data_IF_162290135383
#
_entry.id   IF_162290135383
#
_cell.length_a   1.000
_cell.length_b   1.000
_cell.length_c   1.000
_cell.angle_alpha   90.00
_cell.angle_beta   90.00
_cell.angle_gamma   90.00
#
_symmetry.space_group_name_H-M   'P 1'
#
loop_
_entity.id
_entity.type
_entity.pdbx_description
1 polymer ?
#
# COMPACT_ATOMS: atom_id res chain seq x y z
N UNK A 1 8.48 -10.75 -33.20
CA UNK A 1 8.33 -10.22 -32.24
C UNK A 1 7.12 -9.04 -31.74
N UNK A 2 6.19 -10.26 -31.61
CA UNK A 2 4.77 -9.56 -31.34
C UNK A 2 4.32 -9.48 -29.77
N UNK A 3 4.99 -10.37 -28.78
CA UNK A 3 4.75 -10.00 -27.23
C UNK A 3 6.08 -8.67 -27.27
N UNK A 4 7.15 -8.24 -27.88
CA UNK A 4 8.16 -7.27 -27.23
C UNK A 4 7.29 -5.82 -28.15
N UNK A 5 6.23 -5.84 -28.97
CA UNK A 5 5.84 -4.51 -29.26
C UNK A 5 4.49 -4.30 -28.38
N UNK A 6 3.63 -5.19 -27.43
CA UNK A 6 2.76 -5.62 -26.64
C UNK A 6 3.56 -4.78 -25.16
N UNK A 7 4.40 -5.31 -24.97
CA UNK A 7 5.48 -4.89 -23.39
C UNK A 7 5.74 -3.33 -23.72
N UNK A 8 6.23 -3.12 -25.15
CA UNK A 8 6.44 -1.28 -25.40
C UNK A 8 5.54 -0.85 -25.29
N UNK A 9 4.07 -1.06 -25.25
CA UNK A 9 2.59 -0.29 -25.14
C UNK A 9 2.47 -0.11 -24.16
N UNK A 10 2.55 -1.24 -23.50
CA UNK A 10 2.14 -1.85 -21.84
C UNK A 10 3.14 -0.04 -21.22
N UNK A 11 4.09 -0.21 -21.36
CA UNK A 11 5.48 0.23 -20.67
C UNK A 11 4.97 1.91 -21.00
N UNK A 12 4.96 2.52 -22.31
CA UNK A 12 4.69 3.63 -22.63
C UNK A 12 3.14 4.09 -21.74
N UNK A 13 2.15 3.04 -21.56
CA UNK A 13 0.81 3.85 -20.93
C UNK A 13 1.59 3.83 -19.46
N UNK A 14 2.08 2.86 -18.54
CA UNK A 14 2.95 3.07 -17.63
C UNK A 14 3.47 4.29 -17.04
N UNK A 15 4.14 4.51 -17.84
CA UNK A 15 5.27 5.76 -17.75
C UNK A 15 4.57 6.91 -17.77
N UNK A 16 3.61 6.74 -18.64
CA UNK A 16 2.68 7.85 -18.54
C UNK A 16 1.48 8.66 -17.27
N UNK A 17 1.10 7.35 -16.95
CA UNK A 17 0.32 7.25 -15.61
C UNK A 17 1.88 7.72 -14.71
N UNK A 18 2.93 6.73 -14.54
CA UNK A 18 3.97 7.71 -13.12
C UNK A 18 4.45 8.68 -13.71
N UNK A 19 4.47 9.18 -14.92
CA UNK A 19 4.57 11.05 -15.15
C UNK A 19 4.12 11.83 -14.32
N UNK A 20 2.73 11.76 -14.52
CA UNK A 20 1.35 12.57 -14.10
C UNK A 20 1.33 12.17 -12.56
N UNK A 21 1.66 10.36 -11.86
CA UNK A 21 1.50 10.74 -10.33
C UNK A 21 2.96 11.52 -9.88
N UNK A 22 4.01 11.90 -10.35
CA UNK A 22 5.31 12.31 -10.02
C UNK A 22 5.40 13.52 -9.78
N UNK A 23 4.62 14.24 -11.09
CA UNK A 23 4.16 15.91 -11.13
C UNK A 23 2.95 15.92 -10.26
N UNK A 24 1.76 15.56 -10.14
CA UNK A 24 1.23 15.67 -9.05
C UNK A 24 1.81 16.14 -7.54
N UNK A 25 2.46 14.55 -7.53
CA UNK A 25 2.86 14.36 -5.97
C UNK A 25 3.89 15.44 -5.47
N UNK A 26 4.78 15.79 -6.90
CA UNK A 26 5.73 17.28 -6.51
C UNK A 26 5.01 18.41 -6.44
N UNK A 27 3.94 18.33 -7.28
CA UNK A 27 2.66 19.97 -6.47
C UNK A 27 2.27 20.00 -5.32
N UNK A 28 1.80 18.81 -5.15
CA UNK A 28 1.53 18.51 -3.60
C UNK A 28 2.04 19.22 -2.69
N UNK A 29 3.61 18.09 -2.76
CA UNK A 29 4.57 18.87 -1.88
C UNK A 29 4.79 20.05 -1.52
N UNK A 30 5.28 20.34 -2.57
CA UNK A 30 5.25 21.81 -3.17
C UNK A 30 4.08 22.92 -2.67
N UNK A 31 3.16 22.94 -2.61
CA UNK A 31 2.50 23.77 -2.07
C UNK A 31 1.99 23.56 -0.45
N UNK A 32 2.23 22.13 -0.27
CA UNK A 32 2.04 22.25 1.14
C UNK A 32 3.68 22.46 1.88
N UNK A 33 5.00 22.82 1.67
CA UNK A 33 5.63 23.06 2.07
C UNK A 33 5.76 24.81 2.21
N UNK A 34 4.91 25.27 1.20
CA UNK A 34 4.44 26.57 1.58
C UNK A 34 3.11 27.03 2.95
N UNK A 35 2.50 25.65 2.89
CA UNK A 35 1.26 25.85 3.79
C UNK A 35 1.46 26.18 5.69
N UNK A 36 2.93 25.74 6.44
CA UNK A 36 2.61 26.52 7.24
C UNK A 36 3.39 28.10 7.64
N UNK A 37 3.88 28.55 6.30
CA UNK A 37 3.85 29.99 6.11
C UNK A 37 3.02 30.38 5.82
N UNK A 38 2.15 30.04 4.98
CA UNK A 38 0.32 31.16 4.94
C UNK A 38 -0.37 30.86 6.19
N UNK A 39 -0.48 29.89 6.83
CA UNK A 39 -1.11 29.17 7.89
C UNK A 39 -0.67 30.11 9.27
N UNK A 40 0.72 30.64 9.56
CA UNK A 40 0.70 31.57 10.03
C UNK A 40 0.70 33.08 9.83
N UNK A 41 1.12 33.41 8.69
CA UNK A 41 0.86 34.58 8.02
C UNK A 41 -0.98 35.13 8.17
N UNK A 42 -2.19 34.45 8.20
CA UNK A 42 -3.25 34.35 7.79
C UNK A 42 -3.86 34.49 9.48
N UNK A 43 -3.04 33.21 10.51
CA UNK A 43 -3.74 33.36 11.89
C UNK A 43 -2.80 34.84 12.48
N UNK A 44 -1.88 35.20 12.40
CA UNK A 44 -1.29 36.65 12.77
C UNK A 44 -1.60 37.69 12.27
N UNK A 45 -2.41 37.78 10.98
CA UNK A 45 -2.95 38.84 10.15
C UNK A 45 -4.03 39.38 10.98
N UNK A 46 -4.69 37.95 11.12
CA UNK A 46 -6.25 38.06 11.69
C UNK A 46 -6.46 38.69 13.22
N UNK A 47 -5.03 38.09 13.65
CA UNK A 47 -4.79 38.55 15.41
C UNK A 47 -4.75 40.28 15.68
N UNK A 48 -4.34 40.89 14.23
CA UNK A 48 -3.62 42.27 14.81
C UNK A 48 -4.85 42.71 13.89
N UNK A 49 -5.82 42.07 12.90
CA UNK A 49 -6.83 43.19 12.82
C UNK A 49 -7.81 43.11 14.07
N UNK A 50 -8.41 41.87 15.13
CA UNK A 50 -9.07 41.94 16.02
C UNK A 50 -8.55 42.18 17.13
N UNK A 51 -6.94 43.07 17.04
CA UNK A 51 -6.59 43.53 18.29
C UNK A 51 -6.16 42.64 19.65
N UNK A 52 -6.02 41.63 19.17
CA UNK A 52 -5.20 40.45 20.22
C UNK A 52 -3.58 41.02 20.42
N UNK A 53 -3.18 40.94 21.79
CA UNK A 53 -1.88 41.37 21.90
C UNK A 53 -1.43 40.00 21.77
N UNK A 54 0.01 40.22 19.98
CA UNK A 54 0.76 39.16 19.80
C UNK A 54 2.05 38.89 20.21
N UNK A 55 2.15 38.52 21.59
CA UNK A 55 3.16 37.55 22.21
C UNK A 55 3.65 37.26 21.28
N UNK A 56 5.60 37.13 21.55
CA UNK A 56 6.49 36.54 20.61
C UNK A 56 6.28 34.98 21.28
N UNK A 57 6.16 34.78 22.52
CA UNK A 57 5.89 33.71 22.98
C UNK A 57 4.52 32.27 22.48
N UNK A 58 3.67 33.29 22.22
CA UNK A 58 2.50 32.47 22.05
C UNK A 58 2.62 31.93 20.23
N UNK A 59 2.90 33.01 19.77
CA UNK A 59 3.50 32.93 18.33
C UNK A 59 4.25 32.07 17.88
N UNK A 60 5.36 31.61 18.64
CA UNK A 60 6.36 30.72 18.87
C UNK A 60 5.99 29.71 18.73
N UNK A 61 5.30 29.38 19.93
CA UNK A 61 4.38 28.01 20.49
C UNK A 61 3.56 27.68 19.55
N UNK A 62 2.15 28.18 18.91
CA UNK A 62 1.79 28.01 17.45
C UNK A 62 2.44 27.58 16.84
N UNK A 63 3.47 27.94 16.19
CA UNK A 63 4.60 27.73 14.91
C UNK A 63 5.05 26.59 15.35
N UNK A 64 5.29 25.97 16.27
CA UNK A 64 6.36 24.83 16.58
C UNK A 64 4.68 23.99 16.57
N UNK A 65 3.79 23.93 17.04
CA UNK A 65 2.50 22.78 17.21
C UNK A 65 2.41 22.88 15.61
N UNK A 66 2.16 23.79 14.97
CA UNK A 66 1.78 23.64 13.99
C UNK A 66 2.95 22.70 12.79
N UNK A 67 3.85 23.04 12.72
CA UNK A 67 5.27 22.23 12.33
C UNK A 67 4.99 20.23 12.90
N UNK A 68 4.99 20.50 14.06
CA UNK A 68 4.74 19.08 14.22
C UNK A 68 3.38 18.57 14.32
N UNK A 69 2.50 19.15 14.15
CA UNK A 69 1.15 18.25 12.87
C UNK A 69 1.01 18.57 11.88
N UNK A 70 2.48 18.91 11.25
CA UNK A 70 2.09 18.92 9.77
C UNK A 70 2.58 17.30 9.00
N UNK A 71 3.78 16.93 10.40
CA UNK A 71 4.31 15.94 9.85
C UNK A 71 3.58 14.57 9.62
N UNK A 72 3.34 14.01 10.89
CA UNK A 72 1.82 13.01 10.32
C UNK A 72 0.75 13.61 9.57
N UNK A 73 -0.13 14.75 8.97
CA UNK A 73 -0.78 14.76 8.57
C UNK A 73 -0.35 14.77 6.95
N UNK A 74 1.11 14.71 6.73
CA UNK A 74 1.60 14.87 5.49
C UNK A 74 2.22 13.36 4.90
N UNK A 75 2.17 11.83 6.11
CA UNK A 75 2.50 11.15 6.23
C UNK A 75 1.05 9.79 5.99
N UNK A 76 -0.20 10.70 6.58
CA UNK A 76 -1.02 9.79 6.54
C UNK A 76 -1.50 9.57 4.95
N UNK A 77 -1.79 9.94 3.41
CA UNK A 77 -1.66 9.50 2.81
C UNK A 77 -1.11 8.04 2.53
N UNK A 78 0.24 8.45 2.78
CA UNK A 78 1.25 7.48 2.71
C UNK A 78 0.72 5.78 3.69
N UNK A 79 0.06 6.30 4.91
CA UNK A 79 -0.09 5.40 5.51
C UNK A 79 -1.55 4.48 5.18
N UNK A 80 -2.59 5.27 4.50
CA UNK A 80 -3.68 4.47 3.94
C UNK A 80 -2.95 3.87 2.89
N UNK A 81 -2.47 3.82 1.76
CA UNK A 81 -1.84 3.35 1.17
C UNK A 81 -1.24 1.65 1.31
N UNK A 82 -0.41 1.92 2.41
CA UNK A 82 0.37 0.86 2.97
C UNK A 82 -0.65 0.07 3.59
N UNK A 83 -1.94 0.51 4.61
CA UNK A 83 -3.16 -0.35 4.65
C UNK A 83 -3.45 -0.98 3.69
N UNK A 84 -4.00 -0.66 2.68
CA UNK A 84 -4.49 -1.03 1.85
C UNK A 84 -3.33 -1.74 0.80
N UNK A 85 -2.39 -1.92 0.30
CA UNK A 85 -1.29 -2.91 0.02
C UNK A 85 -1.23 -4.11 0.81
N UNK A 86 -1.13 -3.72 2.20
CA UNK A 86 -1.15 -4.64 3.36
C UNK A 86 -2.48 -5.59 3.27
N UNK A 87 -3.87 -5.05 3.47
CA UNK A 87 -4.76 -5.98 3.04
C UNK A 87 -5.03 -6.75 1.80
N UNK A 88 -4.46 -6.07 0.65
CA UNK A 88 -4.97 -7.41 -0.57
C UNK A 88 -3.38 -8.20 -0.49
N UNK A 89 -2.31 -8.40 0.52
CA UNK A 89 -1.57 -8.97 0.65
C UNK A 89 -2.10 -9.91 1.61
N UNK A 90 -2.81 -9.76 2.88
CA UNK A 90 -2.90 -10.51 3.95
C UNK A 90 -4.26 -11.49 2.84
N UNK A 91 -5.44 -10.49 2.05
CA UNK A 91 -6.23 -11.42 1.55
C UNK A 91 -5.88 -12.62 0.20
N UNK A 92 -4.31 -12.31 -0.13
CA UNK A 92 -3.76 -13.04 -0.78
C UNK A 92 -3.49 -14.57 -0.04
N UNK A 93 -2.66 -14.74 1.12
CA UNK A 93 -2.35 -15.28 2.45
C UNK A 93 -3.53 -16.29 2.79
N UNK A 94 -4.50 -15.31 2.87
CA UNK A 94 -5.70 -16.31 3.62
C UNK A 94 -6.47 -17.26 2.40
N UNK A 95 -6.41 -16.48 1.28
CA UNK A 95 -7.04 -17.59 -0.10
C UNK A 95 -5.96 -18.51 -0.23
N UNK A 96 -4.41 -18.41 0.26
CA UNK A 96 -3.61 -19.65 -0.08
C UNK A 96 -3.85 -20.67 1.03
N UNK A 97 -3.79 -19.87 2.05
CA UNK A 97 -3.69 -21.04 3.26
C UNK A 97 -5.51 -21.72 2.88
N UNK A 98 -6.44 -21.08 2.15
CA UNK A 98 -7.98 -21.54 2.09
C UNK A 98 -8.00 -22.72 1.05
N UNK A 99 -7.18 -22.94 0.03
CA UNK A 99 -6.63 -23.88 -1.18
C UNK A 99 -6.64 -24.99 -0.13
N UNK A 100 -7.92 -25.86 -1.15
CA UNK A 100 -7.94 -27.37 -0.44
C UNK A 100 -6.62 -28.12 -0.38
N UNK A 101 -6.22 -28.94 0.38
CA UNK A 101 -5.13 -29.33 0.68
C UNK A 101 -5.07 -30.47 0.02
N UNK A 102 -4.17 -31.47 -0.97
CA UNK A 102 -4.09 -32.31 -1.25
C UNK A 102 -4.96 -33.57 0.17
N UNK A 103 -5.80 -34.50 -0.39
CA UNK A 103 -6.29 -35.17 0.49
C UNK A 103 -5.68 -35.85 0.90
N UNK A 104 -5.43 -36.20 1.88
CA UNK A 104 -4.43 -37.49 2.23
C UNK A 104 -5.01 -38.81 2.05
N UNK A 105 -5.82 -39.03 2.16
CA UNK A 105 -7.27 -40.04 1.93
C UNK A 105 -7.12 -40.66 0.30
N UNK A 106 -6.88 -40.17 -0.50
CA UNK A 106 -6.11 -41.22 -1.49
C UNK A 106 -5.28 -41.77 -1.79
N UNK A 107 -3.77 -41.97 -0.47
CA UNK A 107 -3.38 -43.25 -0.41
C UNK A 107 -3.54 -43.39 1.09
N UNK A 108 -3.93 -45.27 0.12
CA UNK A 108 -3.58 -46.23 1.01
C UNK A 108 -2.49 -46.70 1.49
N UNK A 109 -1.42 -46.09 2.90
CA UNK A 109 -0.38 -46.93 3.37
C UNK A 109 -0.40 -47.36 4.45
N UNK A 110 -0.06 -48.58 3.99
CA UNK A 110 -0.05 -49.85 4.12
C UNK A 110 1.54 -50.14 5.14
N UNK A 111 1.69 -51.27 5.86
CA UNK A 111 2.65 -51.03 6.72
C UNK A 111 4.14 -51.76 5.80
N UNK A 112 4.88 -51.62 6.21
CA UNK A 112 6.40 -52.49 5.66
C UNK A 112 6.32 -53.87 5.91
N UNK A 113 6.10 -54.42 4.73
CA UNK A 113 6.30 -55.83 5.00
C UNK A 113 5.29 -56.37 4.82
N UNK A 114 3.72 -56.09 4.28
CA UNK A 114 2.10 -56.41 4.51
C UNK A 114 1.95 -56.94 2.77
N UNK A 115 3.07 -56.77 1.94
CA UNK A 115 2.22 -57.00 0.43
C UNK A 115 4.03 -56.71 -0.08
N UNK A 116 3.92 -58.24 -0.98
CA UNK A 116 5.17 -58.01 -1.75
C UNK A 116 5.10 -57.13 -3.02
N UNK A 117 3.88 -56.60 -3.14
CA UNK A 117 3.62 -55.35 -4.16
C UNK A 117 4.14 -54.25 -3.63
N UNK A 118 5.11 -53.49 -4.15
CA UNK A 118 5.36 -51.98 -3.87
C UNK A 118 4.54 -50.68 -3.96
N UNK A 119 3.44 -50.74 -5.24
CA UNK A 119 2.67 -49.42 -5.47
C UNK A 119 1.80 -50.38 -6.52
N UNK A 120 0.72 -50.20 -5.76
CA UNK A 120 -0.32 -51.06 -6.86
C UNK A 120 -1.69 -49.69 -7.18
N UNK A 121 -1.85 -49.63 -8.07
CA UNK A 121 -3.01 -48.34 -8.66
C UNK A 121 -4.06 -49.46 -9.68
N UNK A 122 -5.66 -49.20 -8.60
CA UNK A 122 -6.61 -49.66 -9.20
C UNK A 122 -7.81 -48.71 -9.81
N UNK A 123 -7.97 -48.89 -11.06
CA UNK A 123 -8.97 -47.87 -11.78
C UNK A 123 -9.37 -46.29 -11.73
N UNK A 124 -7.68 -45.92 -11.40
CA UNK A 124 -7.49 -44.70 -11.18
C UNK A 124 -8.00 -43.31 -12.44
N UNK A 125 -8.90 -42.65 -11.79
CA UNK A 125 -9.34 -42.14 -13.22
C UNK A 125 -8.63 -40.36 -12.21
N UNK A 126 -7.86 -39.83 -13.06
CA UNK A 126 -7.48 -38.19 -12.46
C UNK A 126 -7.76 -37.41 -14.28
N UNK A 127 -8.67 -36.00 -13.69
CA UNK A 127 -9.07 -35.09 -14.08
C UNK A 127 -7.79 -33.44 -13.91
N UNK A 128 -7.10 -33.41 -14.88
CA UNK A 128 -6.54 -32.08 -14.99
C UNK A 128 -7.01 -31.02 -14.20
N UNK A 129 -7.56 -30.38 -13.60
CA UNK A 129 -7.78 -29.11 -12.87
C UNK A 129 -6.72 -27.83 -13.22
#
# INVERSE_FOLDING_TARGET
MKFLSEILELRQVETGWLMKCVYNSAMIRYVFWGAPGLVAVATFGTCMLIGIPLESGKIFSALATFRILQEPIYNLPDTISMIVQTKVSLDRIASFTSLDDLKNDVLEKLPIGSSDTAVEIVDGNFSNQ
#
